data_IF_685451503207
#
_entry.id   IF_685451503207
#
_cell.length_a   1.000
_cell.length_b   1.000
_cell.length_c   1.000
_cell.angle_alpha   90.00
_cell.angle_beta   90.00
_cell.angle_gamma   90.00
#
_symmetry.space_group_name_H-M   'P 1'
#
loop_
_entity.id
_entity.type
_entity.pdbx_description
1 polymer ?
#
# COMPACT_ATOMS: atom_id res chain seq x y z
N UNK A 1 14.15 6.12 -7.44
CA UNK A 1 15.16 6.22 -7.00
C UNK A 1 15.26 6.66 -5.57
N UNK A 2 16.38 6.16 -4.54
CA UNK A 2 15.95 6.47 -3.18
C UNK A 2 17.76 6.57 -2.94
N UNK A 3 18.17 7.47 -2.45
CA UNK A 3 19.43 7.89 -1.96
C UNK A 3 19.84 8.30 -0.46
N UNK A 4 19.28 7.21 0.39
CA UNK A 4 19.03 7.69 1.68
C UNK A 4 19.32 8.60 2.08
N UNK A 5 18.00 9.58 2.06
CA UNK A 5 16.87 10.11 1.46
C UNK A 5 17.48 10.52 -0.02
N UNK A 6 18.23 12.05 0.68
CA UNK A 6 18.56 12.47 -0.53
C UNK A 6 17.47 13.59 -1.17
N UNK A 7 16.24 12.18 -2.11
CA UNK A 7 15.37 13.42 -2.39
C UNK A 7 14.05 12.05 -1.93
N UNK A 8 13.23 12.28 -1.07
CA UNK A 8 12.53 11.03 -0.60
C UNK A 8 11.42 10.89 -1.59
N UNK A 9 11.76 9.78 -2.39
CA UNK A 9 10.51 9.11 -3.08
C UNK A 9 8.82 8.71 -2.23
N UNK A 10 8.22 8.64 -3.42
CA UNK A 10 7.08 9.39 -2.16
C UNK A 10 6.74 7.97 -1.65
N UNK A 11 6.80 6.84 -1.78
CA UNK A 11 6.79 5.85 -1.12
C UNK A 11 7.33 5.37 0.12
N UNK A 12 8.54 6.42 0.12
CA UNK A 12 8.81 6.06 2.28
C UNK A 12 8.14 7.43 2.88
N UNK A 13 7.45 8.88 2.15
CA UNK A 13 6.38 9.62 2.37
C UNK A 13 5.63 8.95 3.34
N UNK A 14 5.03 7.57 2.84
CA UNK A 14 3.37 7.34 3.09
C UNK A 14 3.99 6.28 4.72
N UNK A 15 4.90 6.61 5.29
CA UNK A 15 5.33 6.29 6.71
C UNK A 15 5.59 7.24 7.47
N UNK A 16 6.11 8.66 7.07
CA UNK A 16 6.74 9.85 8.03
C UNK A 16 7.21 9.20 9.04
N UNK A 17 8.28 8.59 8.59
CA UNK A 17 9.65 7.79 9.67
C UNK A 17 10.46 8.64 9.14
N UNK A 18 11.42 9.70 10.58
CA UNK A 18 12.06 10.35 10.85
C UNK A 18 13.67 9.81 10.63
N UNK A 19 13.89 8.08 10.98
CA UNK A 19 14.91 7.66 11.50
C UNK A 19 15.54 7.03 9.72
N UNK A 20 16.89 8.11 9.57
CA UNK A 20 17.18 7.50 8.34
C UNK A 20 18.46 6.58 8.86
N UNK A 21 18.98 6.78 9.68
CA UNK A 21 20.33 5.68 10.10
C UNK A 21 19.44 4.32 10.14
N UNK A 22 18.75 3.92 10.84
CA UNK A 22 17.67 2.62 11.11
C UNK A 22 17.06 2.22 9.49
N UNK A 23 16.94 2.69 8.62
CA UNK A 23 16.46 2.32 6.91
C UNK A 23 18.09 2.62 6.41
N UNK A 24 19.16 3.29 6.91
CA UNK A 24 20.28 2.96 6.21
C UNK A 24 21.01 1.53 6.77
N UNK A 25 20.87 1.34 7.68
CA UNK A 25 21.14 -0.22 7.93
C UNK A 25 20.41 -1.27 7.71
N UNK A 26 18.94 -1.19 7.36
CA UNK A 26 18.66 -2.39 7.13
C UNK A 26 18.76 -2.64 5.40
N UNK A 27 18.70 -1.57 4.85
CA UNK A 27 19.79 -1.31 3.01
C UNK A 27 20.71 -2.04 3.42
N UNK A 28 22.00 -1.52 3.72
CA UNK A 28 23.47 -1.90 3.60
C UNK A 28 23.58 -3.80 4.05
N UNK A 29 22.11 -4.25 5.15
CA UNK A 29 22.70 -5.56 5.44
C UNK A 29 21.55 -6.00 4.85
N UNK A 30 20.64 -5.60 3.63
CA UNK A 30 19.67 -6.93 3.10
C UNK A 30 18.65 -7.20 4.03
N UNK A 31 18.54 -6.60 4.96
CA UNK A 31 17.41 -7.25 5.76
C UNK A 31 16.30 -6.74 6.36
N UNK A 32 15.19 -7.28 6.34
CA UNK A 32 13.86 -6.49 6.58
C UNK A 32 14.24 -5.53 8.39
N UNK A 33 14.05 -4.29 8.25
CA UNK A 33 14.29 -3.49 9.76
C UNK A 33 13.07 -2.86 9.72
N UNK A 34 12.83 -2.74 11.20
CA UNK A 34 11.52 -2.05 11.55
C UNK A 34 12.15 -0.36 12.05
N UNK A 35 11.54 0.41 10.94
CA UNK A 35 11.77 1.61 10.51
C UNK A 35 10.62 2.24 11.45
N UNK A 36 11.15 3.02 12.29
CA UNK A 36 10.62 4.32 12.87
C UNK A 36 9.70 5.00 12.71
N UNK A 37 8.11 4.78 12.35
CA UNK A 37 7.56 5.97 11.64
C UNK A 37 6.62 6.49 12.66
N UNK A 38 6.09 7.90 12.76
CA UNK A 38 5.19 8.72 13.82
C UNK A 38 3.86 7.63 14.22
N UNK A 39 3.86 7.38 15.22
CA UNK A 39 3.28 5.96 15.53
C UNK A 39 1.87 6.39 15.39
N UNK A 40 1.21 7.81 15.77
CA UNK A 40 0.05 8.29 15.18
C UNK A 40 -0.30 7.66 13.41
N UNK A 41 1.06 8.02 12.78
CA UNK A 41 0.10 8.19 11.18
C UNK A 41 0.26 6.81 10.53
N UNK A 42 0.90 5.72 11.13
CA UNK A 42 0.78 4.27 10.98
C UNK A 42 -0.73 4.02 11.31
N UNK A 43 -0.50 3.74 12.77
CA UNK A 43 -1.72 3.77 13.29
C UNK A 43 -3.21 4.41 12.43
N UNK A 44 -2.79 5.50 12.31
CA UNK A 44 -3.72 5.80 11.53
C UNK A 44 -4.35 5.67 10.02
N UNK A 45 -3.54 5.18 9.60
CA UNK A 45 -3.26 4.75 8.42
C UNK A 45 -4.07 3.59 7.76
N UNK A 46 -3.38 2.49 8.93
CA UNK A 46 -4.04 1.30 8.86
C UNK A 46 -5.27 1.21 9.29
N UNK A 47 -5.69 2.68 10.58
CA UNK A 47 -7.48 2.40 10.69
C UNK A 47 -7.74 2.53 9.45
N UNK A 48 -7.84 3.92 8.90
CA UNK A 48 -8.75 3.88 7.61
C UNK A 48 -8.28 2.69 6.81
N UNK A 49 -7.60 2.64 6.03
CA UNK A 49 -7.61 0.87 5.15
C UNK A 49 -8.72 0.22 5.46
N UNK A 50 -8.51 -0.10 6.68
CA UNK A 50 -9.39 -1.43 7.64
C UNK A 50 -10.19 -1.19 7.62
N UNK A 51 -11.01 0.41 8.09
CA UNK A 51 -12.62 0.64 8.33
C UNK A 51 -13.13 0.77 6.65
N UNK A 52 -12.30 1.21 5.78
CA UNK A 52 -12.90 1.26 4.34
C UNK A 52 -13.20 -0.27 3.98
N UNK A 53 -11.88 -1.14 3.96
CA UNK A 53 -11.98 -2.42 3.65
C UNK A 53 -13.03 -2.93 3.81
N UNK A 54 -13.66 -3.01 5.70
CA UNK A 54 -14.64 -3.29 6.05
C UNK A 54 -16.08 -2.95 5.54
N UNK A 55 -16.51 -1.33 5.51
CA UNK A 55 -17.29 -0.57 5.17
C UNK A 55 -17.60 -1.29 3.68
N UNK A 56 -17.28 -1.41 2.89
CA UNK A 56 -16.81 -1.64 1.34
C UNK A 56 -17.43 -3.09 1.26
N UNK A 57 -16.81 -4.29 2.03
CA UNK A 57 -17.19 -5.61 2.25
C UNK A 57 -18.76 -5.41 2.70
N UNK A 58 -18.92 -4.85 3.50
CA UNK A 58 -20.68 -4.38 4.06
C UNK A 58 -21.49 -4.01 3.06
N UNK A 59 -21.01 -3.15 1.44
CA UNK A 59 -21.59 -2.90 0.91
C UNK A 59 -21.43 -4.08 -0.48
N UNK A 60 -20.80 -5.12 -0.06
CA UNK A 60 -20.96 -5.85 -1.40
C UNK A 60 -19.70 -5.65 -1.95
N UNK A 61 -18.71 -4.84 -1.87
CA UNK A 61 -17.93 -4.03 -3.09
C UNK A 61 -16.62 -5.16 -2.21
N UNK A 62 -15.80 -6.11 -3.29
CA UNK A 62 -14.46 -6.96 -3.23
C UNK A 62 -13.65 -6.14 -2.72
N UNK A 63 -13.01 -6.12 -1.66
CA UNK A 63 -12.02 -5.03 -0.86
C UNK A 63 -11.08 -5.11 0.32
N UNK A 64 -9.73 -5.65 -0.40
CA UNK A 64 -9.13 -6.14 0.72
C UNK A 64 -7.60 -5.63 0.08
N UNK A 65 -6.34 -6.04 1.27
CA UNK A 65 -5.35 -5.85 1.10
C UNK A 65 -4.59 -6.45 -0.09
N UNK A 66 -4.07 -5.03 -1.47
CA UNK A 66 -3.55 -6.07 -2.67
C UNK A 66 -2.27 -5.45 -2.82
N UNK A 67 -0.97 -6.07 -3.69
CA UNK A 67 0.16 -5.65 -3.70
C UNK A 67 0.25 -4.76 -5.03
N UNK A 68 0.41 -3.49 -4.58
CA UNK A 68 0.41 -2.30 -5.17
C UNK A 68 0.81 -2.10 -6.87
N UNK A 69 2.19 -2.58 -6.99
CA UNK A 69 2.97 -3.37 -8.23
C UNK A 69 1.83 -3.86 -9.06
N UNK A 70 1.15 -4.96 -8.45
CA UNK A 70 0.21 -5.79 -8.87
C UNK A 70 -1.26 -5.43 -9.64
N UNK A 71 -1.49 -4.56 -8.26
CA UNK A 71 -2.62 -3.91 -8.93
C UNK A 71 -2.62 -2.67 -9.93
N UNK A 72 -1.58 -2.25 -9.93
CA UNK A 72 -1.30 -1.08 -10.86
C UNK A 72 -1.15 -1.79 -12.33
N UNK A 73 -0.13 -3.03 -12.37
CA UNK A 73 -0.43 -3.50 -13.28
C UNK A 73 -1.51 -4.33 -14.09
N UNK A 74 -2.67 -4.46 -13.49
CA UNK A 74 -3.90 -4.73 -13.78
C UNK A 74 -4.60 -3.77 -14.43
N UNK A 75 -4.93 -2.54 -13.51
CA UNK A 75 -4.99 -1.03 -13.94
C UNK A 75 -4.64 -0.78 -15.74
N UNK A 76 -3.30 -0.90 -15.82
CA UNK A 76 -2.40 -0.17 -16.44
C UNK A 76 -2.82 -1.54 -17.86
N UNK A 77 -3.04 -2.69 -17.86
CA UNK A 77 -3.49 -3.74 -18.98
C UNK A 77 -4.66 -3.19 -19.28
N UNK A 78 -5.38 -3.53 -18.30
CA UNK A 78 -7.58 -3.74 -18.43
C UNK A 78 -7.84 -2.02 -17.65
N UNK A 79 -8.27 -1.42 -18.89
CA UNK A 79 -8.57 -0.02 -18.58
C UNK A 79 -10.14 0.01 -17.96
N UNK A 80 -10.66 -1.36 -18.26
CA UNK A 80 -11.89 -1.30 -17.72
C UNK A 80 -11.99 -1.77 -16.04
N UNK A 81 -10.83 -2.19 -15.73
CA UNK A 81 -11.42 -2.82 -14.79
C UNK A 81 -11.59 -1.99 -13.17
N UNK A 82 -11.46 -0.59 -13.00
CA UNK A 82 -11.87 0.38 -12.49
C UNK A 82 -13.45 0.20 -12.45
N UNK A 83 -14.02 0.20 -13.81
CA UNK A 83 -15.67 0.01 -14.37
C UNK A 83 -16.17 -1.49 -13.61
N UNK A 84 -15.90 -2.23 -14.20
CA UNK A 84 -15.97 -3.50 -13.82
C UNK A 84 -15.94 -3.85 -11.55
N UNK A 85 -15.40 -2.78 -11.25
CA UNK A 85 -15.22 -2.75 -9.86
C UNK A 85 -16.35 -2.07 -9.15
N UNK A 86 -16.43 -0.80 -10.06
CA UNK A 86 -17.25 0.06 -9.15
C UNK A 86 -18.84 -0.04 -9.08
N UNK A 87 -19.12 -0.69 -10.90
CA UNK A 87 -20.33 -0.75 -11.57
C UNK A 87 -20.80 -1.95 -11.21
N UNK A 88 -20.06 -3.24 -11.55
CA UNK A 88 -20.43 -4.31 -11.37
C UNK A 88 -19.77 -5.24 -10.09
N UNK A 89 -19.43 -4.53 -8.96
CA UNK A 89 -18.64 -5.27 -7.78
C UNK A 89 -18.16 -6.45 -8.04
N UNK A 90 -17.21 -6.42 -9.35
CA UNK A 90 -16.34 -7.65 -9.87
C UNK A 90 -15.30 -7.66 -9.20
N UNK A 91 -14.83 -8.97 -8.64
CA UNK A 91 -13.75 -9.10 -8.00
C UNK A 91 -12.37 -9.08 -8.84
N UNK A 92 -12.03 -7.80 -9.43
CA UNK A 92 -10.92 -7.57 -10.72
C UNK A 92 -9.48 -7.28 -10.02
N UNK A 93 -9.19 -7.60 -8.88
CA UNK A 93 -8.33 -7.38 -7.94
C UNK A 93 -7.93 -8.41 -7.16
N UNK A 94 -8.37 -9.88 -7.35
CA UNK A 94 -7.78 -11.07 -6.92
C UNK A 94 -6.83 -11.72 -6.96
N UNK A 95 -5.80 -11.50 -8.52
CA UNK A 95 -4.62 -12.22 -8.50
C UNK A 95 -3.54 -11.34 -7.79
N UNK A 96 -3.91 -9.88 -7.47
CA UNK A 96 -3.28 -9.10 -6.92
C UNK A 96 -3.32 -9.26 -5.38
N UNK A 97 -4.03 -9.97 -4.35
CA UNK A 97 -4.04 -9.89 -3.21
C UNK A 97 -3.23 -10.27 -2.51
N UNK A 98 -2.90 -9.59 -1.14
CA UNK A 98 -1.68 -10.07 -0.31
C UNK A 98 -2.34 -11.27 0.49
N UNK A 99 -1.12 -12.10 0.29
CA UNK A 99 -1.19 -13.53 1.44
C UNK A 99 -1.24 -12.80 3.15
#
# INVERSE_FOLDING_TARGET
MCLIYSLRPFSCRAYHSTDMEACQKGYDLGCETMIPCFPLYRATTDMYSSIFTRVLAEKGFPSYQVGFVKALGILFTDKTASGRWLDNKEDVFRSAKLV
#
